data_IF_461360159725
#
_entry.id   IF_461360159725
#
_cell.length_a   1.000
_cell.length_b   1.000
_cell.length_c   1.000
_cell.angle_alpha   90.00
_cell.angle_beta   90.00
_cell.angle_gamma   90.00
#
_symmetry.space_group_name_H-M   'P 1'
#
loop_
_entity.id
_entity.type
_entity.pdbx_description
1 polymer ?
#
# COMPACT_ATOMS: atom_id res chain seq x y z
N UNK A 1 22.51 -15.05 -14.67
CA UNK A 1 20.86 -14.88 -13.98
C UNK A 1 20.82 -14.06 -13.43
N UNK A 2 19.60 -13.46 -14.10
CA UNK A 2 18.79 -12.55 -13.90
C UNK A 2 18.12 -12.68 -12.32
N UNK A 3 18.40 -12.34 -11.22
CA UNK A 3 18.15 -11.83 -9.68
C UNK A 3 16.25 -11.27 -10.09
N UNK A 4 15.65 -11.42 -10.85
CA UNK A 4 14.20 -10.99 -11.09
C UNK A 4 13.58 -11.71 -9.50
N UNK A 5 13.89 -11.73 -8.27
CA UNK A 5 13.51 -11.87 -7.25
C UNK A 5 12.71 -10.64 -6.79
N UNK A 6 11.96 -10.05 -7.70
CA UNK A 6 11.46 -8.66 -8.14
C UNK A 6 10.69 -8.48 -6.86
N UNK A 7 10.27 -7.16 -6.91
CA UNK A 7 9.53 -6.60 -5.83
C UNK A 7 8.19 -7.26 -5.46
N UNK A 8 7.97 -7.63 -6.50
CA UNK A 8 6.39 -8.31 -6.53
C UNK A 8 5.91 -9.26 -5.44
N UNK A 9 6.55 -9.92 -4.89
CA UNK A 9 5.68 -10.88 -3.80
C UNK A 9 5.23 -9.88 -2.51
N UNK A 10 6.39 -8.90 -1.96
CA UNK A 10 5.50 -8.11 -0.85
C UNK A 10 4.74 -7.02 -1.60
N UNK A 11 4.83 -6.76 -2.77
CA UNK A 11 3.77 -5.67 -3.44
C UNK A 11 2.64 -6.29 -3.37
N UNK A 12 2.34 -7.30 -4.06
CA UNK A 12 1.30 -8.26 -3.89
C UNK A 12 0.69 -8.24 -2.57
N UNK A 13 1.17 -8.57 -1.75
CA UNK A 13 0.55 -8.83 -0.18
C UNK A 13 0.72 -7.96 0.38
N UNK A 14 1.25 -6.78 -0.02
CA UNK A 14 0.59 -5.56 0.50
C UNK A 14 -0.32 -4.55 -0.08
N UNK A 15 -0.80 -4.51 -1.52
CA UNK A 15 -1.73 -4.66 -2.34
C UNK A 15 -2.74 -5.60 -2.01
N UNK A 16 -3.15 -6.63 -1.73
CA UNK A 16 -3.98 -7.85 -0.96
C UNK A 16 -4.89 -7.34 0.41
N UNK A 17 -3.67 -6.82 1.14
CA UNK A 17 -3.89 -6.05 2.54
C UNK A 17 -4.43 -4.46 2.20
N UNK A 18 -4.43 -4.12 1.66
CA UNK A 18 -5.11 -2.99 1.30
C UNK A 18 -6.03 -2.86 0.91
N UNK A 19 -6.70 -4.12 -0.21
CA UNK A 19 -7.67 -4.62 -0.47
C UNK A 19 -9.14 -5.04 0.60
N UNK A 20 -8.52 -5.93 1.10
CA UNK A 20 -8.83 -6.40 2.12
C UNK A 20 -9.87 -5.44 3.89
N UNK A 21 -8.79 -4.43 4.12
CA UNK A 21 -9.02 -2.97 4.62
C UNK A 21 -9.92 -2.28 3.93
N UNK A 22 -10.02 -1.88 2.52
CA UNK A 22 -11.27 -1.32 1.74
C UNK A 22 -12.33 -1.71 1.92
N UNK A 23 -12.34 -3.00 1.59
CA UNK A 23 -13.40 -4.69 1.90
C UNK A 23 -13.68 -4.04 2.97
N UNK A 24 -13.15 -4.01 4.09
CA UNK A 24 -14.07 -4.16 5.29
C UNK A 24 -14.21 -2.29 5.72
N UNK A 25 -13.65 -1.39 5.18
CA UNK A 25 -14.47 -0.20 4.88
C UNK A 25 -15.41 -0.13 4.28
N UNK A 26 -15.98 -0.89 3.42
CA UNK A 26 -17.03 -0.80 2.92
C UNK A 26 -18.18 -1.71 3.83
N UNK A 27 -17.64 -2.67 4.61
CA UNK A 27 -18.80 -3.48 5.38
C UNK A 27 -18.83 -2.74 6.69
N UNK A 28 -18.24 -1.69 6.66
CA UNK A 28 -18.51 -0.89 8.05
C UNK A 28 -19.43 -0.09 7.92
N UNK A 29 -20.32 -0.37 8.96
CA UNK A 29 -21.29 0.62 9.30
C UNK A 29 -21.16 2.25 9.75
N UNK A 30 -19.80 2.47 10.53
CA UNK A 30 -19.71 3.25 11.72
C UNK A 30 -18.52 3.99 10.05
N UNK A 31 -18.69 5.80 9.75
CA UNK A 31 -18.31 6.38 9.06
C UNK A 31 -16.84 7.00 9.51
N UNK A 32 -16.45 6.85 10.89
CA UNK A 32 -15.54 7.36 11.29
C UNK A 32 -14.22 5.63 11.28
N UNK A 33 -14.81 4.38 11.61
CA UNK A 33 -14.34 3.11 11.64
C UNK A 33 -13.86 3.06 9.99
N UNK A 34 -14.77 3.19 8.61
CA UNK A 34 -14.66 3.69 7.44
C UNK A 34 -13.56 4.10 7.15
N UNK A 35 -13.36 5.56 7.57
CA UNK A 35 -12.42 6.45 6.78
C UNK A 35 -11.22 5.69 7.54
N UNK A 36 -10.98 5.35 8.49
CA UNK A 36 -9.65 4.67 9.59
C UNK A 36 -9.53 3.38 8.31
N UNK A 37 -10.21 2.47 8.05
CA UNK A 37 -9.83 1.54 7.31
C UNK A 37 -9.04 2.39 5.99
N UNK A 38 -9.66 3.15 5.53
CA UNK A 38 -9.32 3.42 3.99
C UNK A 38 -7.76 4.11 3.88
N UNK A 39 -8.11 4.90 5.42
CA UNK A 39 -6.75 5.78 5.34
C UNK A 39 -5.59 4.84 5.74
N UNK A 40 -6.25 3.21 6.49
CA UNK A 40 -4.93 2.45 6.29
C UNK A 40 -4.63 1.60 4.83
N UNK A 41 -5.73 1.51 4.59
CA UNK A 41 -5.46 1.01 2.88
C UNK A 41 -4.94 1.94 2.49
N UNK A 42 -4.64 3.14 2.03
CA UNK A 42 -3.88 4.13 1.76
C UNK A 42 -2.25 4.39 2.16
N UNK A 43 -2.60 4.07 3.57
CA UNK A 43 -0.69 4.04 3.72
C UNK A 43 -0.06 2.54 3.38
N UNK A 44 -0.89 1.67 3.21
CA UNK A 44 0.30 0.56 2.92
C UNK A 44 0.42 0.32 1.53
N UNK A 45 -0.69 0.73 0.56
CA UNK A 45 -0.41 1.59 -0.80
C UNK A 45 0.62 1.86 -0.78
N UNK A 46 0.92 3.42 -0.56
CA UNK A 46 2.19 3.94 -0.60
C UNK A 46 3.14 3.57 -0.30
N UNK A 47 3.19 2.73 1.01
CA UNK A 47 4.22 2.38 1.82
C UNK A 47 4.77 0.81 0.94
N UNK A 48 4.34 0.22 0.36
CA UNK A 48 4.56 -0.57 -0.81
C UNK A 48 5.64 0.34 -2.12
N UNK A 49 4.82 1.30 -2.38
CA UNK A 49 4.96 2.20 -3.36
C UNK A 49 6.44 2.53 -3.47
N UNK A 50 6.66 2.85 -2.08
CA UNK A 50 7.99 3.01 -1.67
C UNK A 50 8.84 1.91 -1.01
N UNK A 51 8.57 0.97 -0.88
CA UNK A 51 9.52 -0.30 -0.55
C UNK A 51 9.95 -0.95 -2.28
N UNK A 52 8.96 -0.39 -2.82
CA UNK A 52 8.90 -1.08 -4.59
C UNK A 52 10.13 -0.33 -5.23
N UNK A 53 9.97 1.11 -4.46
CA UNK A 53 10.45 2.24 -5.46
C UNK A 53 11.78 2.56 -5.12
N UNK A 54 13.34 2.10 -4.02
CA UNK A 54 14.58 2.60 -4.06
C UNK A 54 14.61 2.96 -5.56
N UNK A 55 14.15 3.91 -6.13
CA UNK A 55 15.22 4.39 -7.08
C UNK A 55 14.46 5.98 -7.60
N UNK A 56 13.55 6.34 -7.05
CA UNK A 56 13.15 7.68 -7.87
C UNK A 56 12.28 8.46 -6.72
N UNK A 57 12.86 9.56 -5.59
CA UNK A 57 11.90 10.37 -4.92
C UNK A 57 13.07 10.73 -3.51
N UNK A 58 14.51 10.56 -3.70
CA UNK A 58 15.39 12.15 -3.19
C UNK A 58 15.23 12.94 -4.37
N UNK A 59 14.13 13.74 -4.53
CA UNK A 59 14.36 14.82 -5.32
C UNK A 59 13.73 15.94 -5.12
N UNK A 60 13.65 16.04 -3.72
CA UNK A 60 13.83 17.91 -3.47
C UNK A 60 14.88 18.21 -3.35
N UNK A 61 15.47 19.04 -4.35
CA UNK A 61 16.08 19.90 -4.74
C UNK A 61 15.23 21.22 -4.54
N UNK A 62 16.23 21.64 -3.44
CA UNK A 62 15.69 23.07 -2.64
C UNK A 62 14.97 23.80 -3.61
#
# INVERSE_FOLDING_TARGET
MSNDSGPSERAREMRDKAQELEQAAQRATDPAERQRLRDKALRIREKSEQQNGRGSGTMDPM
#
